data_IF_624188775048
#
_entry.id   IF_624188775048
#
_cell.length_a   1.000
_cell.length_b   1.000
_cell.length_c   1.000
_cell.angle_alpha   90.00
_cell.angle_beta   90.00
_cell.angle_gamma   90.00
#
_symmetry.space_group_name_H-M   'P 1'
#
loop_
_entity.id
_entity.type
_entity.pdbx_description
1 polymer ?
#
# COMPACT_ATOMS: atom_id res chain seq x y z
N UNK A 1 -9.40 7.28 12.27
CA UNK A 1 -7.84 6.86 12.14
C UNK A 1 -7.85 5.65 13.18
N UNK A 2 -6.95 4.86 12.31
CA UNK A 2 -6.70 3.68 12.85
C UNK A 2 -5.45 4.24 13.89
N UNK A 3 -5.22 3.45 15.01
CA UNK A 3 -3.92 3.29 16.26
C UNK A 3 -3.96 2.17 17.04
N UNK A 4 -2.54 1.92 17.04
CA UNK A 4 -2.07 0.78 17.64
C UNK A 4 -0.92 0.58 18.39
N UNK A 5 -0.60 -0.17 19.18
CA UNK A 5 1.13 -0.76 19.78
C UNK A 5 1.43 -1.85 19.07
N UNK A 6 2.34 -1.68 18.93
CA UNK A 6 3.62 -2.77 18.51
C UNK A 6 3.70 -3.92 19.15
N UNK A 7 3.24 -3.48 20.96
CA UNK A 7 3.45 -4.14 21.72
C UNK A 7 2.28 -4.71 22.47
N UNK A 8 0.72 -4.44 22.15
CA UNK A 8 0.13 -4.86 22.43
C UNK A 8 -1.22 -3.27 22.42
N UNK A 9 -1.62 -3.28 23.95
CA UNK A 9 -2.56 -2.14 23.70
C UNK A 9 -2.23 -0.90 23.65
N UNK A 10 -2.37 0.41 23.69
CA UNK A 10 -2.38 1.15 23.72
C UNK A 10 -2.68 1.61 25.07
N UNK A 11 -1.63 2.24 26.18
CA UNK A 11 -1.55 2.69 27.14
C UNK A 11 -2.11 3.87 27.39
N UNK A 12 -2.40 5.04 26.61
CA UNK A 12 -2.67 5.98 26.51
C UNK A 12 -4.35 6.39 26.18
N UNK A 13 -4.88 5.29 25.58
CA UNK A 13 -6.35 5.33 25.15
C UNK A 13 -7.17 6.81 25.47
N UNK A 14 -6.90 7.08 26.86
CA UNK A 14 -7.94 7.57 27.83
C UNK A 14 -7.71 9.13 26.76
N UNK A 15 -6.67 9.79 26.99
CA UNK A 15 -5.79 10.25 26.48
C UNK A 15 -6.05 10.96 25.26
N UNK A 16 -6.04 9.94 24.36
CA UNK A 16 -6.27 10.42 23.04
C UNK A 16 -8.11 10.29 22.81
N UNK A 17 -8.23 9.40 23.34
CA UNK A 17 -9.92 9.89 23.58
C UNK A 17 -10.47 11.71 23.53
N UNK A 18 -9.60 11.90 24.85
CA UNK A 18 -9.76 13.41 25.16
C UNK A 18 -9.39 14.13 24.52
N UNK A 19 -8.15 13.63 23.92
CA UNK A 19 -7.70 14.65 22.55
C UNK A 19 -8.46 14.74 21.42
N UNK A 20 -8.97 13.93 21.25
CA UNK A 20 -9.56 14.11 19.50
C UNK A 20 -11.28 14.09 20.09
N UNK A 21 -12.24 14.12 21.03
CA UNK A 21 -13.36 14.13 21.65
C UNK A 21 -14.28 14.82 20.98
N UNK A 22 -13.82 16.82 20.63
CA UNK A 22 -13.94 17.74 20.08
C UNK A 22 -13.66 17.92 18.07
N UNK A 23 -12.71 16.92 17.63
CA UNK A 23 -12.58 16.34 16.35
C UNK A 23 -13.65 15.69 15.48
N UNK A 24 -13.66 15.97 14.71
CA UNK A 24 -14.52 14.88 13.36
C UNK A 24 -13.80 13.66 13.27
N UNK A 25 -12.67 13.36 13.10
CA UNK A 25 -11.63 12.13 13.99
C UNK A 25 -12.26 10.86 14.79
N UNK A 26 -12.79 9.89 13.97
CA UNK A 26 -13.07 8.68 14.72
C UNK A 26 -11.70 7.90 15.22
N UNK A 27 -11.54 7.23 16.36
CA UNK A 27 -10.21 6.94 16.85
C UNK A 27 -10.55 5.26 16.71
N UNK A 28 -10.64 4.12 15.99
CA UNK A 28 -10.28 2.95 15.55
C UNK A 28 -8.95 1.96 16.24
N UNK A 29 -9.53 1.32 17.44
CA UNK A 29 -8.08 0.98 17.80
C UNK A 29 -8.01 -0.58 17.40
N UNK A 30 -7.04 -1.04 16.52
CA UNK A 30 -6.49 -1.79 16.04
C UNK A 30 -5.80 -2.86 17.55
N UNK A 31 -6.63 -4.52 17.46
CA UNK A 31 -5.56 -5.39 18.40
C UNK A 31 -4.21 -5.57 18.02
N UNK A 32 -4.20 -5.86 16.58
CA UNK A 32 -2.44 -6.11 15.65
C UNK A 32 -2.48 -4.62 14.67
N UNK A 33 -1.42 -3.71 15.07
CA UNK A 33 -1.28 -2.57 14.05
C UNK A 33 -0.65 -3.37 13.32
N UNK A 34 0.61 -4.23 13.66
CA UNK A 34 1.68 -4.78 12.43
C UNK A 34 1.04 -5.36 11.64
N UNK A 35 -0.13 -6.17 12.02
CA UNK A 35 -1.05 -6.45 10.43
C UNK A 35 -1.56 -5.76 9.73
N UNK A 36 -2.05 -4.26 10.24
CA UNK A 36 -2.78 -3.55 9.53
C UNK A 36 -1.40 -2.86 8.76
N UNK A 37 -0.57 -2.15 9.07
CA UNK A 37 0.49 -1.48 8.95
C UNK A 37 0.74 -2.44 7.17
N UNK A 38 1.42 -3.73 7.45
CA UNK A 38 2.09 -4.77 6.58
C UNK A 38 0.99 -4.33 5.45
N UNK A 39 -0.13 -4.92 5.51
CA UNK A 39 -1.41 -5.22 4.53
C UNK A 39 -1.51 -3.66 3.71
N UNK A 40 -1.14 -2.43 4.44
CA UNK A 40 -1.05 -1.27 3.66
C UNK A 40 -0.06 -0.98 3.17
N UNK A 41 0.82 -1.60 3.83
CA UNK A 41 2.11 -1.48 2.48
C UNK A 41 2.34 -2.13 1.15
N UNK A 42 1.70 -2.97 0.78
CA UNK A 42 1.43 -3.51 0.14
C UNK A 42 0.44 -3.41 -0.42
N UNK A 43 -0.38 -2.34 -0.30
CA UNK A 43 -1.31 -1.48 -1.21
C UNK A 43 -0.77 -0.48 -1.10
N UNK A 44 -0.25 0.49 -0.61
CA UNK A 44 0.31 2.09 -0.84
C UNK A 44 1.28 1.98 -1.82
N UNK A 45 2.47 1.01 -1.63
CA UNK A 45 3.92 0.50 -3.40
C UNK A 45 3.19 0.40 -4.32
N UNK A 46 2.48 -0.15 -4.72
CA UNK A 46 2.17 -0.29 -6.23
C UNK A 46 0.89 0.88 -7.00
N UNK A 47 0.00 1.05 -5.80
CA UNK A 47 -1.08 2.31 -6.20
C UNK A 47 -0.23 3.59 -6.17
N UNK A 48 0.56 4.44 -5.10
CA UNK A 48 1.24 5.05 -5.33
C UNK A 48 2.58 5.51 -6.68
N UNK A 49 3.19 4.00 -6.89
CA UNK A 49 3.94 3.84 -7.70
C UNK A 49 3.41 4.00 -9.48
N UNK A 50 2.44 3.58 -9.06
CA UNK A 50 1.58 4.07 -10.63
C UNK A 50 1.60 5.90 -11.17
N UNK A 51 0.73 6.05 -9.91
CA UNK A 51 0.69 7.67 -9.74
C UNK A 51 2.04 8.24 -10.43
N UNK A 52 3.12 7.79 -9.97
CA UNK A 52 4.60 8.65 -9.65
C UNK A 52 4.68 7.98 -11.08
N UNK A 53 4.89 6.95 -11.97
CA UNK A 53 5.33 6.62 -12.94
C UNK A 53 4.68 7.47 -14.10
N UNK A 54 3.27 8.14 -14.11
CA UNK A 54 2.74 9.34 -15.01
C UNK A 54 2.97 10.84 -14.47
N UNK A 55 3.90 10.72 -13.64
CA UNK A 55 4.13 12.14 -12.84
C UNK A 55 2.82 12.77 -12.63
N UNK A 56 2.20 11.93 -11.28
CA UNK A 56 1.01 12.59 -10.79
C UNK A 56 -0.05 12.79 -11.84
N UNK A 57 0.10 12.37 -13.10
CA UNK A 57 -0.66 12.79 -14.04
C UNK A 57 -1.96 11.55 -13.84
N UNK A 58 -3.39 12.08 -13.37
CA UNK A 58 -4.10 11.20 -13.06
C UNK A 58 -4.90 10.85 -13.98
N UNK A 59 -5.25 12.05 -14.62
CA UNK A 59 -6.18 11.82 -16.34
C UNK A 59 -5.42 10.48 -16.74
N UNK A 60 -3.97 10.68 -17.27
CA UNK A 60 -3.07 9.65 -17.79
C UNK A 60 -3.53 8.23 -16.76
N UNK A 61 -3.02 8.05 -15.73
CA UNK A 61 -3.30 7.30 -14.90
C UNK A 61 -4.94 6.27 -15.02
N UNK A 62 -5.65 7.41 -14.93
CA UNK A 62 -6.62 6.50 -15.05
C UNK A 62 -7.05 5.73 -16.66
N UNK A 63 -6.11 5.41 -17.46
CA UNK A 63 -6.35 5.40 -18.62
C UNK A 63 -5.69 4.03 -19.11
N UNK A 64 -4.47 4.09 -17.82
CA UNK A 64 -3.66 2.95 -18.34
C UNK A 64 -4.00 1.67 -17.49
N UNK A 65 -5.01 0.68 -18.63
CA UNK A 65 -5.53 -0.39 -17.62
C UNK A 65 -3.97 -1.66 -17.47
N UNK A 66 -2.88 -1.63 -18.14
CA UNK A 66 -1.85 -3.03 -18.41
C UNK A 66 -1.46 -2.35 -17.27
N UNK A 67 -1.01 -1.06 -16.48
CA UNK A 67 -0.42 -1.14 -15.50
C UNK A 67 -0.94 -1.45 -14.15
N UNK A 68 -2.51 -0.52 -14.19
CA UNK A 68 -2.96 -1.13 -13.07
C UNK A 68 -3.20 -2.83 -12.48
N UNK A 69 -2.86 -3.42 -13.96
CA UNK A 69 -3.26 -5.14 -13.84
C UNK A 69 -1.61 -5.48 -13.31
N UNK A 70 -0.63 -4.80 -13.72
CA UNK A 70 0.78 -4.82 -12.91
C UNK A 70 0.82 -4.75 -11.63
N UNK A 71 -0.03 -3.20 -11.14
CA UNK A 71 -0.06 -3.19 -9.63
C UNK A 71 -0.57 -4.09 -8.77
N UNK A 72 -1.81 -4.88 -9.54
CA UNK A 72 -2.51 -5.89 -8.76
C UNK A 72 -1.81 -6.76 -8.50
N UNK A 73 -1.17 -7.52 -9.89
CA UNK A 73 -0.26 -8.84 -9.53
C UNK A 73 1.05 -8.28 -8.81
N UNK A 74 1.86 -6.82 -8.60
CA UNK A 74 2.15 -6.90 -7.26
C UNK A 74 1.49 -6.76 -5.93
N UNK A 75 0.56 -6.26 -5.96
CA UNK A 75 -0.27 -6.27 -4.39
C UNK A 75 -0.27 -8.11 -4.11
N UNK A 76 -0.80 -8.96 -5.23
CA UNK A 76 -0.94 -10.46 -4.85
C UNK A 76 0.56 -11.13 -4.72
N UNK A 77 1.43 -10.80 -5.04
CA UNK A 77 3.25 -11.23 -4.81
C UNK A 77 3.12 -10.58 -3.06
N UNK A 78 3.06 -9.56 -2.91
CA UNK A 78 3.17 -9.15 -1.73
C UNK A 78 2.70 -9.95 -0.26
N UNK A 79 1.03 -10.04 -0.87
CA UNK A 79 0.47 -10.48 -0.36
C UNK A 79 0.62 -11.80 0.01
N UNK A 80 1.37 -12.64 -1.32
CA UNK A 80 1.67 -14.16 -0.70
C UNK A 80 3.16 -14.32 0.05
N UNK A 81 4.01 -13.15 0.11
CA UNK A 81 5.01 -13.27 1.02
C UNK A 81 4.49 -12.95 2.52
N UNK A 82 3.49 -12.07 2.67
CA UNK A 82 2.91 -12.18 4.06
C UNK A 82 2.49 -13.23 4.57
N UNK A 83 1.48 -14.01 3.31
CA UNK A 83 1.25 -15.22 4.09
C UNK A 83 1.97 -16.44 4.13
N UNK A 84 3.12 -16.54 3.43
CA UNK A 84 4.40 -17.57 3.56
C UNK A 84 4.58 -17.43 4.63
N UNK A 85 5.32 -16.30 5.71
CA UNK A 85 5.91 -15.87 6.71
C UNK A 85 4.42 -15.87 7.76
N UNK A 86 3.61 -16.56 7.24
CA UNK A 86 2.49 -16.48 8.63
C UNK A 86 2.11 -14.70 8.90
N UNK A 87 2.37 -14.21 8.60
CA UNK A 87 1.71 -12.98 8.86
C UNK A 87 0.47 -12.54 8.72
N UNK A 88 -0.60 -12.18 9.53
CA UNK A 88 -1.62 -12.00 9.34
C UNK A 88 -2.02 -10.54 8.43
N UNK A 89 -2.92 -10.72 7.44
CA UNK A 89 -3.39 -9.86 6.83
C UNK A 89 -4.91 -8.77 7.23
N UNK A 90 -4.61 -7.66 7.00
CA UNK A 90 -6.27 -6.87 7.44
C UNK A 90 -6.25 -5.69 6.44
N UNK A 91 -7.78 -5.85 6.00
CA UNK A 91 -8.51 -6.82 6.51
C UNK A 91 -8.50 -8.18 5.25
N UNK A 92 -8.60 -8.99 5.49
CA UNK A 92 -8.56 -10.01 4.47
C UNK A 92 -9.27 -10.20 3.28
N UNK A 93 -10.31 -9.27 3.51
CA UNK A 93 -10.55 -9.52 2.17
C UNK A 93 -9.57 -8.37 1.11
N UNK A 94 -9.21 -7.91 1.48
CA UNK A 94 -7.82 -7.19 0.18
C UNK A 94 -6.87 -8.47 -0.67
N UNK A 95 -6.44 -9.53 0.44
CA UNK A 95 -5.85 -10.89 -0.65
C UNK A 95 -6.89 -11.28 -1.17
N UNK A 96 -8.07 -11.62 -0.91
CA UNK A 96 -8.96 -12.13 -1.49
C UNK A 96 -9.14 -11.16 -3.15
N UNK A 97 -9.45 -9.87 -2.85
CA UNK A 97 -9.28 -9.58 -3.82
C UNK A 97 -8.65 -9.26 -5.04
N UNK A 98 -7.36 -9.19 -4.37
CA UNK A 98 -5.76 -9.22 -5.66
C UNK A 98 -5.67 -10.81 -6.42
N UNK A 99 -6.18 -11.88 -5.20
CA UNK A 99 -6.26 -13.03 -5.98
C UNK A 99 -6.87 -13.91 -6.78
N UNK A 100 -8.39 -13.25 -6.16
CA UNK A 100 -9.78 -13.85 -6.68
C UNK A 100 -9.91 -13.07 -7.64
N UNK A 101 -9.83 -11.95 -7.60
CA UNK A 101 -10.57 -10.87 -8.53
C UNK A 101 -9.77 -10.11 -8.95
N UNK A 102 -8.45 -10.03 -9.74
CA UNK A 102 -7.66 -8.81 -10.57
C UNK A 102 -7.94 -8.06 -11.07
N UNK A 103 -8.81 -8.48 -11.62
CA UNK A 103 -9.43 -7.85 -13.27
C UNK A 103 -10.40 -6.95 -12.87
N UNK A 104 -11.09 -7.16 -11.77
CA UNK A 104 -12.36 -5.89 -10.85
C UNK A 104 -11.20 -5.31 -9.86
N UNK A 105 -10.22 -5.71 -9.39
CA UNK A 105 -9.89 -4.47 -8.47
C UNK A 105 -8.69 -3.71 -9.30
N UNK A 106 -8.22 -4.45 -10.19
CA UNK A 106 -7.45 -3.36 -11.49
C UNK A 106 -8.81 -2.29 -11.97
N UNK A 107 -9.67 -2.74 -12.21
CA UNK A 107 -10.53 -1.41 -12.47
C UNK A 107 -11.05 -0.58 -11.55
N UNK A 108 -11.62 -1.07 -10.35
CA UNK A 108 -11.43 -0.09 -9.00
C UNK A 108 -10.52 0.69 -8.95
N UNK A 109 -9.51 0.14 -8.84
CA UNK A 109 -7.95 0.99 -8.74
C UNK A 109 -8.13 2.61 -9.71
N UNK A 110 -8.33 1.80 -11.32
CA UNK A 110 -8.27 3.10 -12.00
C UNK A 110 -9.37 4.12 -12.02
N UNK A 111 -10.58 3.19 -11.86
CA UNK A 111 -12.21 4.44 -11.39
C UNK A 111 -11.38 5.51 -10.34
N UNK A 112 -11.22 4.74 -9.36
CA UNK A 112 -10.59 5.91 -8.16
C UNK A 112 -9.71 6.97 -8.45
N UNK A 113 -9.15 6.97 -9.25
CA UNK A 113 -8.64 8.00 -10.11
C UNK A 113 -8.85 8.99 -10.67
N UNK A 114 -10.50 8.97 -11.29
CA UNK A 114 -11.10 10.06 -11.37
C UNK A 114 -11.22 10.50 -10.42
N UNK A 115 -11.63 10.29 -8.99
CA UNK A 115 -12.26 10.82 -8.30
C UNK A 115 -11.72 12.58 -7.91
N UNK A 116 -12.40 13.35 -7.33
CA UNK A 116 -11.82 14.70 -7.07
C UNK A 116 -10.57 14.40 -5.72
N UNK A 117 -10.69 13.98 -4.69
CA UNK A 117 -9.97 13.77 -3.63
C UNK A 117 -8.44 13.22 -4.06
N UNK A 118 -8.62 12.20 -5.15
CA UNK A 118 -7.12 11.99 -5.59
C UNK A 118 -5.81 13.24 -5.64
N UNK A 119 -6.93 14.13 -6.14
CA UNK A 119 -6.02 15.49 -6.32
C UNK A 119 -5.35 16.21 -4.53
N UNK A 120 -5.67 15.42 -3.62
CA UNK A 120 -5.55 16.00 -2.47
C UNK A 120 -4.06 14.49 -1.77
N UNK A 121 -3.96 14.28 -2.53
CA UNK A 121 -2.58 13.02 -2.44
C UNK A 121 -1.91 14.04 -2.77
N UNK A 122 -1.21 14.27 -1.50
CA UNK A 122 0.62 14.78 -1.43
C UNK A 122 1.29 13.78 -1.34
N UNK A 123 2.81 13.81 -0.99
CA UNK A 123 3.62 12.95 -0.41
C UNK A 123 4.77 13.08 -2.07
N UNK A 124 6.14 12.59 -1.48
CA UNK A 124 7.08 12.35 -2.35
C UNK A 124 7.18 10.63 -2.64
N UNK A 125 8.13 10.57 -3.79
CA UNK A 125 8.46 8.81 -4.42
C UNK A 125 9.35 8.70 -3.41
N UNK A 126 10.14 9.68 -2.95
CA UNK A 126 11.14 9.09 -1.23
C UNK A 126 10.65 8.15 -0.38
N UNK A 127 9.36 8.46 0.14
CA UNK A 127 8.55 7.91 1.33
C UNK A 127 7.88 6.41 0.77
N UNK A 128 7.69 5.99 -0.60
CA UNK A 128 7.72 5.28 -1.19
C UNK A 128 8.87 4.05 -1.30
N UNK A 129 9.86 4.89 -1.81
CA UNK A 129 11.39 4.31 -1.39
C UNK A 129 11.60 3.71 -0.18
N UNK A 130 11.23 4.08 0.52
CA UNK A 130 11.39 3.73 2.06
C UNK A 130 10.45 2.49 2.69
N UNK A 131 9.38 3.03 1.93
CA UNK A 131 8.84 1.52 2.06
C UNK A 131 9.03 0.20 1.35
N UNK A 132 9.84 0.29 0.24
CA UNK A 132 9.94 -0.73 -0.47
C UNK A 132 11.47 -1.93 0.60
N UNK A 133 12.43 -0.32 0.96
CA UNK A 133 12.89 -0.60 1.77
C UNK A 133 13.08 -1.81 3.04
N UNK A 134 12.06 -0.88 3.51
CA UNK A 134 11.46 -1.46 5.04
C UNK A 134 10.73 -2.66 4.56
N UNK A 135 10.12 -3.33 3.83
CA UNK A 135 9.34 -4.38 2.81
C UNK A 135 10.46 -5.64 2.85
N UNK A 136 11.77 -5.05 2.17
CA UNK A 136 12.59 -6.20 1.26
C UNK A 136 12.85 -7.34 2.05
N UNK A 137 13.36 -7.46 3.73
CA UNK A 137 13.56 -8.11 4.60
C UNK A 137 12.52 -9.59 4.96
N UNK A 138 11.60 -9.08 4.60
CA UNK A 138 10.36 -9.58 4.53
C UNK A 138 10.24 -10.45 3.17
N UNK A 139 10.23 -10.19 2.51
CA UNK A 139 10.89 -10.79 0.95
C UNK A 139 12.07 -11.52 0.90
N UNK A 140 12.94 -11.21 1.55
CA UNK A 140 14.31 -12.09 1.34
C UNK A 140 13.78 -13.12 2.43
N UNK A 141 13.19 -12.78 3.79
CA UNK A 141 12.86 -13.84 4.23
C UNK A 141 12.18 -15.13 3.92
N UNK A 142 11.39 -14.83 2.91
CA UNK A 142 9.68 -15.39 2.25
C UNK A 142 10.15 -16.31 1.36
N UNK A 143 11.86 -15.89 0.95
CA UNK A 143 12.43 -17.01 -0.23
C UNK A 143 11.14 -17.37 -1.65
N UNK A 144 10.44 -16.18 -2.06
CA UNK A 144 9.38 -16.66 -3.20
C UNK A 144 10.22 -15.99 -4.00
N UNK A 145 9.28 -16.14 -5.48
CA UNK A 145 10.28 -15.22 -6.65
C UNK A 145 8.56 -14.78 -7.12
N UNK A 146 9.23 -13.44 -6.95
CA UNK A 146 7.84 -12.62 -6.73
C UNK A 146 8.79 -11.03 -8.51
N UNK A 147 8.35 -12.18 -9.30
CA UNK A 147 8.97 -11.11 -10.42
C UNK A 147 7.90 -10.06 -10.87
N UNK A 148 7.02 -9.62 -10.48
CA UNK A 148 6.27 -8.42 -10.94
C UNK A 148 6.32 -7.27 -10.06
N UNK A 149 6.56 -7.55 -8.52
CA UNK A 149 7.38 -7.07 -7.60
C UNK A 149 8.45 -6.36 -8.42
N UNK A 150 9.37 -7.31 -8.68
CA UNK A 150 10.57 -7.06 -9.01
C UNK A 150 11.02 -5.99 -10.03
N UNK A 151 10.21 -6.29 -11.28
CA UNK A 151 10.35 -5.29 -12.34
C UNK A 151 10.04 -4.09 -12.03
N UNK A 152 8.58 -4.06 -11.06
CA UNK A 152 7.74 -3.05 -10.87
C UNK A 152 8.96 -1.87 -10.00
N UNK A 153 9.26 -2.51 -8.99
CA UNK A 153 9.91 -1.68 -7.94
C UNK A 153 11.65 -1.46 -8.95
N UNK A 154 12.01 -2.39 -9.87
CA UNK A 154 12.96 -1.78 -11.16
C UNK A 154 12.54 -0.50 -11.75
N UNK A 155 11.41 -0.88 -12.69
CA UNK A 155 10.92 0.40 -12.88
C UNK A 155 10.79 2.00 -11.82
N UNK A 156 10.26 1.73 -11.27
CA UNK A 156 9.94 2.87 -10.62
C UNK A 156 11.08 3.18 -9.63
N UNK A 157 11.77 3.02 -9.22
CA UNK A 157 13.18 3.05 -8.49
C UNK A 157 14.29 2.95 -9.59
N UNK A 158 14.29 3.09 -11.05
CA UNK A 158 15.28 3.53 -11.73
C UNK A 158 14.53 5.28 -12.11
N UNK A 159 13.17 4.93 -12.68
CA UNK A 159 12.81 6.88 -12.77
C UNK A 159 13.28 7.85 -11.64
N UNK A 160 13.18 7.15 -10.23
CA UNK A 160 13.52 7.93 -9.06
C UNK A 160 15.14 8.23 -8.80
N UNK A 161 15.74 6.96 -9.52
CA UNK A 161 17.35 7.35 -9.42
C UNK A 161 17.76 8.73 -10.61
N UNK A 162 17.17 8.66 -11.61
CA UNK A 162 17.29 9.83 -12.61
C UNK A 162 16.74 11.19 -12.23
N UNK A 163 15.76 11.49 -11.01
CA UNK A 163 15.16 12.54 -10.77
C UNK A 163 16.11 12.81 -9.44
N UNK A 164 17.28 12.23 -9.30
CA UNK A 164 17.75 13.10 -8.05
C UNK A 164 19.36 12.71 -8.85
N UNK A 165 19.52 13.07 -9.95
CA UNK A 165 20.38 13.02 -10.76
C UNK A 165 20.99 14.67 -11.19
#
# INVERSE_FOLDING_TARGET
MVLGSLEGEVPFKTELAEAFHKTKYKLDYSQDINAWLLSHIVLIIPVMSVIYLYDFNLAKVSKDSARWKQAVAVMDEGFRVLSTLGLPVNPASLVNGAKKHPALLAQGLRLVQKLPFMKLIDGSFSEIAALYQAFEPLMQQARLSTPAWDDFKQQTMRKYALEQA
#
